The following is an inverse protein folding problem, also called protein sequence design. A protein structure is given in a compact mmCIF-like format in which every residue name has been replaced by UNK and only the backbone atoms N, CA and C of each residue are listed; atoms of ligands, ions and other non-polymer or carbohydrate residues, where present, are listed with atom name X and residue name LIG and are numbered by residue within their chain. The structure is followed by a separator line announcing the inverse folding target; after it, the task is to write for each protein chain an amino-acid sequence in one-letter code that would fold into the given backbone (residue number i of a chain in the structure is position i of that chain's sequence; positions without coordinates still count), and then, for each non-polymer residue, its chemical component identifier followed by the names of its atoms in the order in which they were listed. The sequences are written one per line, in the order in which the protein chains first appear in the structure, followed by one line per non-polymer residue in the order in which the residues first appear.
data_IF_849316922299
#
_entry.id   IF_849316922299
#
_cell.length_a   1.000
_cell.length_b   1.000
_cell.length_c   1.000
_cell.angle_alpha   90.00
_cell.angle_beta   90.00
_cell.angle_gamma   90.00
#
_symmetry.space_group_name_H-M   'P 1'
#
loop_
_entity.id
_entity.type
_entity.pdbx_description
1 polymer ?
#
# COMPACT_ATOMS: atom_id res chain seq x y z
N UNK A 1 -25.69 64.94 19.53
CA UNK A 1 -27.06 64.10 19.97
C UNK A 1 -27.26 62.57 19.08
N UNK A 2 -27.11 63.14 17.62
CA UNK A 2 -27.97 61.86 16.98
C UNK A 2 -27.01 60.13 16.82
N UNK A 3 -25.48 60.51 17.33
CA UNK A 3 -23.96 59.74 17.35
C UNK A 3 -24.35 59.18 18.85
N UNK A 4 -25.02 59.67 19.86
CA UNK A 4 -24.63 59.07 21.48
C UNK A 4 -25.78 57.98 21.87
N UNK A 5 -26.86 58.22 21.38
CA UNK A 5 -28.07 57.84 21.55
C UNK A 5 -27.64 55.95 20.99
N UNK A 6 -27.39 55.91 19.66
CA UNK A 6 -27.22 54.30 19.16
C UNK A 6 -26.19 53.47 19.55
N UNK A 7 -25.24 54.27 20.06
CA UNK A 7 -23.81 53.72 20.73
C UNK A 7 -24.26 53.24 22.47
N UNK A 8 -25.10 54.02 23.28
CA UNK A 8 -25.49 53.42 24.59
C UNK A 8 -26.31 51.88 24.22
N UNK A 9 -27.44 51.91 23.49
CA UNK A 9 -28.06 51.13 23.49
C UNK A 9 -27.03 49.26 22.53
N UNK A 10 -26.24 49.96 21.62
CA UNK A 10 -25.16 49.28 21.39
C UNK A 10 -24.02 48.49 22.47
N UNK A 11 -23.89 49.38 23.32
CA UNK A 11 -23.32 49.04 24.88
C UNK A 11 -24.31 48.08 25.50
N UNK A 12 -25.33 48.76 25.74
CA UNK A 12 -26.17 47.33 26.50
C UNK A 12 -26.38 46.08 26.15
N UNK A 13 -26.64 46.20 24.61
CA UNK A 13 -26.22 44.67 23.97
C UNK A 13 -25.14 43.64 24.24
N UNK A 14 -24.18 44.61 24.21
CA UNK A 14 -23.09 43.84 24.11
C UNK A 14 -22.35 43.06 25.80
N UNK A 15 -23.26 44.15 26.67
CA UNK A 15 -23.16 43.99 27.79
C UNK A 15 -23.97 42.43 28.33
N UNK A 16 -25.48 42.58 27.77
CA UNK A 16 -26.21 41.86 27.93
C UNK A 16 -26.08 40.14 27.63
N UNK A 17 -25.28 40.38 26.35
CA UNK A 17 -24.72 39.11 25.48
C UNK A 17 -23.48 38.46 26.02
N UNK A 18 -22.62 39.79 26.05
CA UNK A 18 -21.17 39.37 27.01
C UNK A 18 -21.68 38.41 28.43
N UNK A 19 -22.57 39.07 29.50
CA UNK A 19 -22.84 38.76 30.45
C UNK A 19 -23.69 37.01 30.35
N UNK A 20 -24.35 37.16 28.91
CA UNK A 20 -25.31 35.79 29.07
C UNK A 20 -23.93 35.00 28.27
N UNK A 21 -22.88 35.12 27.03
CA UNK A 21 -21.99 34.07 27.04
C UNK A 21 -20.68 33.75 28.24
N UNK A 22 -21.15 34.67 28.97
CA UNK A 22 -19.75 34.46 30.47
C UNK A 22 -20.56 33.49 31.00
N UNK A 23 -22.12 33.74 31.28
CA UNK A 23 -22.63 32.90 32.10
C UNK A 23 -23.09 31.29 31.87
N UNK A 24 -23.05 31.06 30.37
CA UNK A 24 -23.36 29.99 29.62
C UNK A 24 -21.89 29.24 29.61
N UNK A 25 -20.42 30.35 29.42
CA UNK A 25 -19.29 29.39 29.49
C UNK A 25 -19.16 28.96 30.79
N UNK A 26 -19.84 29.44 31.68
CA UNK A 26 -19.15 29.42 33.42
C UNK A 26 -20.39 28.06 33.66
N UNK A 27 -21.47 27.92 33.36
CA UNK A 27 -22.50 26.87 33.27
C UNK A 27 -22.03 25.77 32.52
N UNK A 28 -21.02 25.43 31.54
CA UNK A 28 -21.09 24.26 30.47
C UNK A 28 -19.33 24.14 31.07
N UNK A 29 -18.43 24.63 31.38
CA UNK A 29 -17.37 24.34 31.70
C UNK A 29 -17.38 24.02 33.33
N UNK A 30 -18.33 24.47 34.01
CA UNK A 30 -18.78 24.13 35.29
C UNK A 30 -18.91 22.57 35.44
N UNK A 31 -19.79 22.51 34.69
CA UNK A 31 -20.65 20.81 34.18
C UNK A 31 -19.79 19.91 33.78
N UNK A 32 -19.23 20.20 32.85
CA UNK A 32 -17.93 19.45 32.37
C UNK A 32 -16.86 19.08 32.94
N UNK A 33 -16.67 20.62 34.16
CA UNK A 33 -15.20 20.19 34.88
C UNK A 33 -15.34 19.17 35.73
N UNK A 34 -16.36 19.35 36.14
CA UNK A 34 -16.88 18.44 37.67
C UNK A 34 -17.12 16.96 37.09
N UNK A 35 -17.36 16.69 35.70
CA UNK A 35 -17.78 15.33 35.37
C UNK A 35 -16.54 13.91 35.52
N UNK A 36 -15.95 13.56 36.52
CA UNK A 36 -15.02 12.37 36.26
C UNK A 36 -14.99 11.63 35.17
N UNK A 37 -16.20 11.94 34.30
CA UNK A 37 -16.38 10.67 33.15
C UNK A 37 -15.57 11.49 31.71
N UNK A 38 -15.62 12.44 31.89
CA UNK A 38 -14.83 13.33 30.97
C UNK A 38 -13.51 13.10 30.61
N UNK A 39 -12.79 12.31 29.68
CA UNK A 39 -10.79 12.98 29.83
C UNK A 39 -10.59 14.83 29.98
N UNK A 40 -9.74 14.64 30.35
CA UNK A 40 -8.99 16.11 30.74
C UNK A 40 -9.14 16.68 29.25
N UNK A 41 -8.13 15.96 28.38
CA UNK A 41 -8.18 16.68 27.13
C UNK A 41 -9.75 16.50 26.59
N UNK A 42 -10.64 16.60 26.41
CA UNK A 42 -11.55 16.60 25.90
C UNK A 42 -12.43 17.90 26.49
N UNK A 43 -12.03 17.86 27.94
CA UNK A 43 -12.81 19.30 28.61
C UNK A 43 -11.78 20.23 28.36
N UNK A 44 -9.85 20.14 27.75
CA UNK A 44 -9.54 21.35 27.11
C UNK A 44 -9.92 22.14 25.84
N UNK A 45 -10.75 20.69 25.25
CA UNK A 45 -10.67 21.30 23.70
C UNK A 45 -12.23 22.02 23.86
N UNK A 46 -13.48 21.18 24.80
CA UNK A 46 -14.51 22.21 25.08
C UNK A 46 -14.29 23.32 25.38
N UNK A 47 -13.50 23.52 26.79
CA UNK A 47 -13.78 25.00 26.72
C UNK A 47 -12.57 26.03 25.65
N UNK A 48 -11.67 25.60 25.40
CA UNK A 48 -11.22 26.05 23.75
C UNK A 48 -12.17 26.34 23.16
N UNK A 49 -12.63 25.47 22.49
CA UNK A 49 -14.00 26.07 21.61
C UNK A 49 -14.85 26.83 21.79
N UNK A 50 -15.25 27.07 23.21
CA UNK A 50 -16.32 28.05 24.18
C UNK A 50 -15.63 29.12 24.41
N UNK A 51 -14.15 29.67 24.48
CA UNK A 51 -13.39 30.92 24.42
C UNK A 51 -13.54 31.01 23.21
N UNK A 52 -13.29 30.47 21.83
CA UNK A 52 -13.30 31.08 20.50
C UNK A 52 -14.84 31.37 20.00
N UNK A 53 -15.23 30.97 20.46
CA UNK A 53 -16.92 30.76 19.70
C UNK A 53 -17.29 31.92 20.38
N UNK A 54 -17.37 32.62 21.92
CA UNK A 54 -17.48 33.62 22.04
C UNK A 54 -16.61 34.98 21.99
N UNK A 55 -16.06 34.77 21.66
CA UNK A 55 -14.89 35.94 21.36
C UNK A 55 -15.40 35.85 19.62
N UNK A 56 -15.28 35.23 18.99
CA UNK A 56 -15.75 35.13 17.45
C UNK A 56 -17.66 35.79 17.21
N UNK A 57 -18.64 35.50 18.61
CA UNK A 57 -19.49 36.41 18.94
C UNK A 57 -19.66 37.49 19.29
N UNK A 58 -18.99 37.87 19.90
CA UNK A 58 -18.69 39.36 20.51
C UNK A 58 -17.55 39.96 19.46
N UNK A 59 -17.16 39.42 18.78
CA UNK A 59 -16.43 40.49 17.55
C UNK A 59 -17.85 40.59 16.76
N UNK A 60 -18.65 39.56 16.26
CA UNK A 60 -19.36 40.22 15.36
C UNK A 60 -20.39 40.95 15.62
N UNK A 61 -20.74 41.01 17.30
CA UNK A 61 -21.79 41.64 17.47
C UNK A 61 -20.76 42.95 17.93
N UNK A 62 -20.13 43.39 17.85
CA UNK A 62 -19.13 44.98 17.69
C UNK A 62 -19.25 45.13 16.72
N UNK A 63 -19.16 44.55 15.66
CA UNK A 63 -19.49 44.71 14.23
C UNK A 63 -20.48 45.48 13.85
N UNK A 64 -21.68 44.52 14.11
CA UNK A 64 -22.95 44.64 13.75
C UNK A 64 -23.40 46.00 14.72
N UNK A 65 -23.26 46.27 16.08
CA UNK A 65 -23.79 47.02 16.79
C UNK A 65 -23.33 48.45 16.62
N UNK A 66 -22.29 48.55 16.50
CA UNK A 66 -21.67 50.19 16.56
C UNK A 66 -21.69 51.10 15.40
N UNK A 67 -22.31 51.66 15.15
CA UNK A 67 -22.95 52.91 14.11
C UNK A 67 -21.51 53.29 13.34
N UNK A 68 -20.26 53.59 14.45
CA UNK A 68 -18.80 54.13 14.09
C UNK A 68 -18.42 53.11 12.89
N UNK A 69 -18.57 51.87 13.17
CA UNK A 69 -18.13 51.08 12.23
C UNK A 69 -18.96 50.72 10.81
N UNK A 70 -20.50 51.23 10.74
CA UNK A 70 -21.23 51.53 9.60
C UNK A 70 -20.96 52.47 9.02
N UNK A 71 -19.98 53.94 9.47
CA UNK A 71 -19.25 55.26 8.93
C UNK A 71 -18.35 54.59 7.92
N UNK A 72 -17.61 53.41 7.91
CA UNK A 72 -16.78 52.95 7.46
C UNK A 72 -16.90 52.71 6.07
N UNK A 73 -16.92 52.74 4.65
CA UNK A 73 -17.08 52.58 3.34
C UNK A 73 -17.05 50.82 3.24
N UNK A 74 -18.25 50.40 3.05
CA UNK A 74 -18.42 49.27 2.60
C UNK A 74 -17.43 48.61 2.18
N UNK A 75 -16.49 49.22 1.06
CA UNK A 75 -15.36 48.80 0.51
C UNK A 75 -14.83 48.26 1.08
N UNK A 76 -14.15 49.26 1.66
CA UNK A 76 -12.85 48.75 2.96
C UNK A 76 -13.09 47.72 3.20
N UNK A 77 -14.46 47.64 4.14
CA UNK A 77 -14.88 46.60 5.27
C UNK A 77 -15.05 45.39 4.25
N UNK A 78 -15.12 45.16 3.01
CA UNK A 78 -15.80 44.14 2.30
C UNK A 78 -14.30 43.77 1.74
N UNK A 79 -12.85 44.40 1.12
CA UNK A 79 -11.82 44.40 1.21
C UNK A 79 -11.27 43.46 2.71
N UNK A 80 -11.04 44.09 3.67
CA UNK A 80 -10.77 43.81 4.97
C UNK A 80 -11.03 42.21 5.23
N UNK A 81 -12.46 42.02 5.34
CA UNK A 81 -13.10 40.71 5.61
C UNK A 81 -12.75 39.87 4.64
N UNK A 82 -12.87 40.52 3.17
CA UNK A 82 -12.18 39.50 2.40
C UNK A 82 -11.01 39.05 2.49
N UNK A 83 -10.30 39.70 2.62
CA UNK A 83 -8.49 39.32 2.76
C UNK A 83 -8.61 38.02 4.16
N UNK A 84 -8.94 38.51 5.01
CA UNK A 84 -9.10 37.92 6.45
C UNK A 84 -9.70 36.35 5.99
N UNK A 85 -10.94 36.30 5.96
CA UNK A 85 -11.64 35.23 5.70
C UNK A 85 -10.63 34.50 4.38
N UNK A 86 -10.42 35.08 2.96
CA UNK A 86 -9.44 34.13 2.28
C UNK A 86 -8.00 33.65 3.16
N UNK A 87 -7.30 34.47 4.31
CA UNK A 87 -6.27 34.09 4.97
C UNK A 87 -6.21 32.76 5.86
N UNK A 88 -7.97 33.02 6.67
CA UNK A 88 -8.04 31.57 7.45
C UNK A 88 -8.29 30.37 6.38
N UNK A 89 -9.04 30.59 5.02
CA UNK A 89 -9.27 29.76 4.05
C UNK A 89 -7.72 28.85 4.19
N UNK A 90 -7.30 29.62 3.42
CA UNK A 90 -5.58 29.24 3.08
C UNK A 90 -4.82 28.69 4.03
N UNK A 91 -4.67 28.71 5.12
CA UNK A 91 -4.19 28.40 6.56
C UNK A 91 -5.34 27.00 7.09
N UNK A 92 -6.48 27.00 7.23
CA UNK A 92 -7.26 26.00 7.51
C UNK A 92 -7.38 24.84 6.23
N UNK A 93 -6.51 25.08 4.62
CA UNK A 93 -6.77 24.26 3.94
C UNK A 93 -6.37 22.92 3.81
N UNK A 94 -5.20 22.31 4.15
CA UNK A 94 -4.96 21.49 5.04
C UNK A 94 -5.59 20.77 5.89
N UNK A 95 -6.92 20.85 6.71
CA UNK A 95 -7.90 20.39 7.19
C UNK A 95 -8.63 19.91 6.76
N UNK A 96 -9.11 20.65 5.28
CA UNK A 96 -10.15 20.35 4.58
C UNK A 96 -10.01 19.42 4.00
N UNK A 97 -8.94 19.31 3.49
CA UNK A 97 -8.17 18.54 2.37
C UNK A 97 -8.41 16.90 2.79
N UNK A 98 -7.70 16.92 4.24
CA UNK A 98 -7.69 15.44 5.00
C UNK A 98 -9.43 15.13 5.44
N UNK A 99 -9.77 15.85 5.51
CA UNK A 99 -11.64 15.44 5.92
C UNK A 99 -11.67 15.40 4.85
N UNK A 100 -12.30 16.11 3.34
CA UNK A 100 -12.53 15.51 2.58
C UNK A 100 -11.56 14.27 2.03
N UNK A 101 -10.85 13.93 1.87
CA UNK A 101 -10.12 12.81 1.87
C UNK A 101 -10.62 11.23 2.25
N UNK A 102 -10.70 11.68 3.60
CA UNK A 102 -11.71 10.60 4.73
C UNK A 102 -12.56 10.49 4.13
N UNK A 103 -13.63 11.34 3.41
CA UNK A 103 -14.78 11.36 3.17
C UNK A 103 -15.06 10.46 1.89
N UNK A 104 -14.09 10.86 1.13
CA UNK A 104 -13.49 10.11 -0.16
C UNK A 104 -13.19 8.91 -0.18
N UNK A 105 -12.40 8.60 0.93
CA UNK A 105 -11.57 6.75 1.11
C UNK A 105 -12.65 6.34 1.63
N UNK A 106 -13.96 6.56 2.53
CA UNK A 106 -15.07 5.99 2.79
C UNK A 106 -16.07 5.39 1.74
N UNK A 107 -15.88 6.69 0.80
CA UNK A 107 -17.14 6.46 -0.54
C UNK A 107 -16.70 5.39 -0.96
N UNK A 108 -15.65 5.56 -1.78
CA UNK A 108 -14.76 5.10 -3.14
C UNK A 108 -14.26 3.60 -2.24
N UNK A 109 -13.90 3.56 -1.25
CA UNK A 109 -13.17 2.38 -0.69
C UNK A 109 -12.08 1.79 -1.34
N UNK A 110 -10.95 2.66 -1.84
CA UNK A 110 -9.73 1.99 -2.58
C UNK A 110 -9.46 0.87 -1.99
N UNK A 111 -9.25 0.59 -0.35
CA UNK A 111 -8.58 -0.14 0.11
C UNK A 111 -9.44 -0.43 1.17
N UNK A 112 -9.44 -1.53 1.86
CA UNK A 112 -10.11 -1.93 3.36
C UNK A 112 -9.25 -2.07 4.41
N UNK A 113 -9.90 -1.62 5.94
CA UNK A 113 -9.37 -2.33 7.33
C UNK A 113 -8.82 -3.62 6.91
N UNK A 114 -7.77 -4.06 6.92
CA UNK A 114 -7.26 -5.38 6.84
C UNK A 114 -6.35 -5.49 5.68
N UNK A 115 -6.63 -4.82 4.96
CA UNK A 115 -5.91 -4.66 3.65
C UNK A 115 -3.96 -4.55 3.91
N UNK A 116 -3.57 -5.23 3.25
CA UNK A 116 -1.75 -4.96 3.03
C UNK A 116 -1.31 -4.15 2.11
N UNK A 117 -0.94 -3.13 2.52
CA UNK A 117 -0.58 -2.54 1.52
C UNK A 117 0.69 -1.55 1.88
N UNK A 118 1.27 -1.10 0.36
CA UNK A 118 2.62 0.01 0.37
C UNK A 118 2.14 1.22 -0.03
N UNK A 119 2.59 2.27 0.74
CA UNK A 119 1.81 3.63 0.99
C UNK A 119 3.02 4.45 0.95
N UNK A 120 3.57 4.96 -0.04
CA UNK A 120 4.68 6.01 0.16
C UNK A 120 5.92 5.45 0.77
N UNK A 121 6.49 4.57 0.51
CA UNK A 121 7.57 3.86 0.91
C UNK A 121 7.26 2.91 2.08
N UNK A 122 5.81 3.16 2.84
CA UNK A 122 6.02 2.39 3.61
C UNK A 122 5.15 1.07 3.62
N UNK A 123 5.05 -0.03 4.47
CA UNK A 123 4.62 -1.20 4.26
C UNK A 123 3.85 -1.71 5.31
N UNK A 124 2.60 -1.97 5.13
CA UNK A 124 1.93 -2.23 6.45
C UNK A 124 0.48 -2.52 6.32
N UNK A 125 -0.36 -2.97 7.69
CA UNK A 125 -1.97 -3.57 7.34
C UNK A 125 -2.57 -2.51 7.91
N UNK A 126 -3.70 -2.07 6.89
CA UNK A 126 -4.45 -1.00 7.23
C UNK A 126 -5.39 -1.02 8.51
N UNK A 127 -5.38 -0.54 9.85
CA UNK A 127 -5.74 -0.97 10.83
C UNK A 127 -7.12 0.10 11.07
N UNK A 128 -7.05 1.25 11.07
CA UNK A 128 -7.87 2.48 11.45
C UNK A 128 -7.70 3.00 9.91
N UNK A 129 -8.92 3.88 9.81
CA UNK A 129 -9.36 4.84 8.70
C UNK A 129 -10.06 5.73 9.65
N UNK A 130 -9.77 6.54 10.01
CA UNK A 130 -10.10 7.95 10.56
C UNK A 130 -10.62 9.04 9.64
N UNK A 131 -11.26 10.14 9.93
CA UNK A 131 -12.07 10.56 9.09
C UNK A 131 -10.42 11.69 8.53
N UNK A 132 -9.31 12.02 9.13
CA UNK A 132 -7.98 12.83 9.14
C UNK A 132 -7.11 12.13 8.43
N UNK A 133 -6.73 10.93 9.35
CA UNK A 133 -5.78 9.99 9.70
C UNK A 133 -6.22 8.63 9.25
N UNK A 134 -5.15 8.08 8.47
CA UNK A 134 -4.80 6.55 8.46
C UNK A 134 -3.59 5.86 9.56
N UNK A 135 -4.08 4.89 10.34
CA UNK A 135 -3.36 3.88 10.92
C UNK A 135 -2.33 2.99 10.24
N UNK A 136 -1.34 2.83 9.91
CA UNK A 136 -0.76 1.28 9.32
C UNK A 136 0.13 0.66 10.31
N UNK A 137 0.29 -0.01 10.32
CA UNK A 137 0.64 -1.16 11.43
C UNK A 137 1.87 -1.78 10.27
N UNK A 138 2.71 -2.04 10.37
CA UNK A 138 4.23 -2.21 9.92
C UNK A 138 4.31 -3.64 10.35
N UNK A 139 5.15 -4.60 9.83
CA UNK A 139 5.86 -6.15 10.19
C UNK A 139 6.50 -6.00 11.74
N UNK A 140 6.89 -4.93 11.76
CA UNK A 140 8.04 -4.33 13.37
C UNK A 140 7.06 -4.13 14.40
N UNK A 141 5.59 -3.92 14.35
CA UNK A 141 4.70 -3.91 15.20
C UNK A 141 4.89 -2.49 15.58
N UNK A 142 5.19 -1.08 14.61
CA UNK A 142 5.03 -0.31 14.48
C UNK A 142 3.89 0.64 14.21
N UNK A 143 3.04 1.69 14.75
CA UNK A 143 1.85 2.12 14.26
C UNK A 143 2.08 3.48 13.35
N UNK A 144 2.25 3.96 12.17
CA UNK A 144 2.31 4.80 11.49
C UNK A 144 1.27 5.57 10.92
N UNK A 145 1.50 6.83 11.29
CA UNK A 145 -0.03 7.75 11.29
C UNK A 145 0.23 8.31 9.94
N UNK A 146 -0.36 8.15 9.21
CA UNK A 146 -0.62 9.42 7.85
C UNK A 146 -1.67 10.53 7.45
N UNK A 147 -1.27 11.05 7.25
CA UNK A 147 -2.49 12.27 7.14
C UNK A 147 -3.79 11.53 5.55
N UNK A 148 -4.36 11.34 5.52
CA UNK A 148 -5.66 10.89 4.64
C UNK A 148 -5.43 12.35 3.05
N UNK A 149 -5.05 13.15 3.54
CA UNK A 149 -4.50 13.81 2.29
C UNK A 149 -3.60 13.25 1.68
N UNK A 150 -2.38 13.25 2.19
CA UNK A 150 -1.20 12.29 1.80
C UNK A 150 -1.33 11.19 0.81
N UNK A 151 -2.08 10.44 2.29
CA UNK A 151 -2.20 8.39 1.60
C UNK A 151 -3.08 9.06 -0.24
N UNK A 152 -3.96 9.57 -0.71
CA UNK A 152 -4.96 9.50 -1.62
C UNK A 152 -3.84 10.23 -2.91
N UNK A 153 -2.97 11.27 -2.69
CA UNK A 153 -2.04 11.62 -3.40
C UNK A 153 -0.82 10.73 -3.53
N UNK A 154 -0.74 10.07 -2.68
CA UNK A 154 0.71 8.50 -2.91
C UNK A 154 0.26 7.93 -3.31
N UNK A 155 1.44 6.96 -4.37
CA UNK A 155 1.35 5.78 -4.47
C UNK A 155 1.12 4.76 -3.78
N UNK A 156 -0.17 4.41 -4.10
CA UNK A 156 -0.06 3.01 -3.27
C UNK A 156 -0.79 1.68 -4.07
N UNK A 157 -0.30 0.61 -3.21
CA UNK A 157 0.14 -0.43 -3.81
C UNK A 157 -0.74 -1.63 -2.61
N UNK A 158 -1.75 -2.02 -3.54
CA UNK A 158 -2.61 -3.13 -2.68
C UNK A 158 -2.11 -4.80 -2.81
N UNK A 159 -2.01 -5.07 -2.13
CA UNK A 159 -1.50 -6.48 -1.89
C UNK A 159 -2.61 -7.33 -1.94
N UNK A 160 -3.35 -6.84 -1.37
CA UNK A 160 -4.71 -7.77 -0.38
C UNK A 160 -6.18 -7.81 -1.49
N UNK A 161 -6.03 -6.74 -2.58
CA UNK A 161 -7.09 -6.66 -3.07
C UNK A 161 -7.67 -7.77 -3.88
N UNK A 162 -8.34 -8.60 -3.72
CA UNK A 162 -8.79 -9.37 -4.68
C UNK A 162 -9.33 -9.05 -5.83
N UNK A 163 -8.54 -8.57 -6.85
CA UNK A 163 -9.16 -8.36 -8.03
C UNK A 163 -9.77 -9.55 -8.84
N UNK A 164 -11.39 -9.53 -9.41
CA UNK A 164 -12.40 -10.25 -9.09
C UNK A 164 -11.69 -11.58 -10.08
N UNK A 165 -11.17 -12.30 -9.59
CA UNK A 165 -11.12 -13.80 -9.73
C UNK A 165 -10.91 -13.96 -11.05
N UNK A 166 -9.49 -13.52 -11.70
CA UNK A 166 -8.61 -14.21 -12.90
C UNK A 166 -8.43 -15.55 -11.46
N UNK A 167 -8.87 -16.73 -12.14
CA UNK A 167 -8.28 -17.99 -11.35
C UNK A 167 -6.99 -17.69 -11.33
N UNK A 168 -6.06 -17.45 -9.94
CA UNK A 168 -4.66 -17.10 -10.04
C UNK A 168 -4.52 -18.70 -9.58
N UNK A 169 -3.27 -19.05 -10.12
CA UNK A 169 -2.51 -20.67 -9.94
C UNK A 169 -2.47 -21.27 -8.39
N UNK A 170 -2.46 -19.83 -7.60
CA UNK A 170 -2.78 -20.28 -6.04
C UNK A 170 -3.60 -20.56 -5.54
N UNK A 171 -5.34 -19.98 -6.31
CA UNK A 171 -6.52 -20.78 -6.04
C UNK A 171 -6.53 -22.50 -6.35
N UNK A 172 -6.09 -22.23 -7.71
CA UNK A 172 -5.79 -23.74 -7.89
C UNK A 172 -5.09 -24.53 -6.96
N UNK A 173 -3.66 -24.14 -6.94
CA UNK A 173 -2.45 -25.08 -5.63
C UNK A 173 -3.70 -25.16 -4.10
N UNK A 174 -4.38 -24.32 -3.79
CA UNK A 174 -5.41 -24.37 -2.51
C UNK A 174 -6.52 -25.42 -2.63
N UNK A 175 -6.69 -25.84 -3.86
CA UNK A 175 -7.77 -26.84 -3.91
C UNK A 175 -7.09 -27.97 -4.44
N UNK A 176 -6.02 -28.19 -4.59
CA UNK A 176 -4.75 -29.59 -5.15
C UNK A 176 -4.11 -29.79 -3.92
N UNK A 177 -3.83 -28.62 -2.64
CA UNK A 177 -3.39 -29.16 -1.48
C UNK A 177 -3.96 -29.18 -0.49
N UNK A 178 -5.64 -29.04 -0.69
CA UNK A 178 -6.47 -29.57 0.43
C UNK A 178 -6.47 -31.46 0.68
N UNK A 179 -6.13 -31.36 1.56
CA UNK A 179 -5.61 -32.87 1.56
C UNK A 179 -6.70 -33.92 1.83
N UNK A 180 -5.86 -34.54 0.05
CA UNK A 180 -6.26 -35.99 0.28
C UNK A 180 -5.24 -36.47 0.76
N UNK A 181 -5.31 -37.17 2.13
CA UNK A 181 -4.59 -38.37 2.62
C UNK A 181 -3.62 -37.69 3.76
N UNK A 182 -4.03 -38.22 4.89
CA UNK A 182 -3.82 -38.75 6.07
C UNK A 182 -1.97 -38.67 6.01
N UNK A 183 -1.56 -37.78 7.08
CA UNK A 183 0.15 -38.15 7.30
C UNK A 183 1.38 -37.03 6.71
N UNK A 184 1.81 -36.37 6.88
CA UNK A 184 3.39 -36.46 7.49
C UNK A 184 3.83 -34.95 8.09
N UNK A 185 4.31 -35.32 9.32
CA UNK A 185 4.46 -34.21 10.19
C UNK A 185 6.63 -33.72 10.03
N UNK A 186 7.33 -34.37 8.90
CA UNK A 186 8.32 -34.06 9.05
C UNK A 186 9.24 -32.98 8.04
N UNK A 187 8.49 -32.48 7.60
CA UNK A 187 9.58 -31.43 5.92
C UNK A 187 10.12 -30.15 6.57
N UNK A 188 9.27 -29.46 7.59
CA UNK A 188 9.76 -28.29 8.43
C UNK A 188 11.22 -28.28 9.21
N UNK A 189 12.04 -29.21 9.71
CA UNK A 189 13.01 -28.97 10.78
C UNK A 189 14.00 -28.85 9.61
N UNK A 190 14.29 -30.36 8.92
CA UNK A 190 15.53 -30.01 8.15
C UNK A 190 16.00 -28.56 6.74
N UNK A 191 15.06 -27.62 6.87
CA UNK A 191 15.01 -26.16 6.05
C UNK A 191 16.54 -25.83 6.02
N UNK A 192 16.18 -25.26 7.80
CA UNK A 192 17.07 -24.57 8.23
C UNK A 192 18.30 -24.71 8.45
N UNK A 193 19.16 -25.94 8.64
CA UNK A 193 20.05 -26.29 9.19
C UNK A 193 20.81 -26.54 7.53
N UNK A 194 20.14 -26.79 6.82
CA UNK A 194 21.19 -26.91 5.20
C UNK A 194 21.54 -25.99 5.00
N UNK A 195 20.71 -24.13 5.06
CA UNK A 195 20.72 -23.27 4.71
C UNK A 195 22.57 -22.62 5.24
N UNK A 196 22.91 -23.12 6.08
CA UNK A 196 24.10 -22.62 6.85
C UNK A 196 25.44 -23.08 6.13
N UNK A 197 25.25 -24.41 6.00
CA UNK A 197 26.09 -25.13 5.52
C UNK A 197 26.28 -25.32 3.87
N UNK A 198 25.09 -24.49 3.41
CA UNK A 198 25.51 -24.11 1.72
C UNK A 198 26.23 -22.91 1.46
N UNK A 199 25.85 -22.39 2.54
CA UNK A 199 26.51 -20.43 2.24
C UNK A 199 27.99 -20.49 2.91
N UNK A 200 28.63 -21.31 3.71
CA UNK A 200 30.37 -21.74 3.87
C UNK A 200 30.32 -22.49 2.62
N UNK A 201 30.30 -23.26 2.13
CA UNK A 201 30.51 -24.57 1.14
C UNK A 201 30.65 -23.18 -0.18
N UNK A 202 29.70 -22.29 -0.54
CA UNK A 202 29.98 -21.47 -1.34
C UNK A 202 30.97 -20.69 -1.64
N UNK A 203 31.12 -20.18 -0.39
CA UNK A 203 32.54 -19.03 -0.32
C UNK A 203 33.82 -19.71 0.38
N UNK A 204 34.07 -21.19 0.37
CA UNK A 204 35.22 -22.06 0.40
C UNK A 204 35.62 -22.46 -1.17
N UNK A 205 34.24 -22.33 -1.85
CA UNK A 205 34.43 -22.77 -3.42
C UNK A 205 35.28 -21.68 -4.12
N UNK A 206 34.52 -20.61 -3.87
CA UNK A 206 34.92 -19.23 -4.31
C UNK A 206 36.13 -18.68 -4.63
N UNK A 207 37.24 -18.87 -2.90
CA UNK A 207 38.39 -18.51 -2.88
C UNK A 207 39.52 -19.62 -2.94
N UNK A 208 39.00 -20.79 -3.63
CA UNK A 208 39.85 -21.73 -4.13
C UNK A 208 40.04 -21.37 -5.41
N UNK A 209 39.08 -20.93 -6.14
CA UNK A 209 39.37 -20.99 -7.79
C UNK A 209 40.69 -19.89 -8.58
N UNK A 210 41.86 -20.64 -8.98
CA UNK A 210 43.27 -20.17 -9.61
C UNK A 210 41.96 -19.05 -10.84
N UNK A 211 42.63 -18.24 -10.58
CA UNK A 211 42.63 -17.02 -12.01
C UNK A 211 43.18 -17.92 -13.58
N UNK A 212 42.58 -18.22 -13.99
CA UNK A 212 42.76 -19.28 -15.34
C UNK A 212 41.66 -19.02 -16.52
N UNK A 213 42.27 -18.21 -17.10
CA UNK A 213 41.38 -18.26 -18.66
C UNK A 213 40.31 -19.51 -19.35
N UNK A 214 38.83 -19.27 -19.05
CA UNK A 214 38.21 -19.89 -19.00
C UNK A 214 37.66 -20.67 -20.11
N UNK A 215 37.40 -21.29 -20.64
CA UNK A 215 37.14 -22.05 -22.09
C UNK A 215 35.97 -21.40 -22.84
N UNK A 216 35.47 -20.39 -23.80
CA UNK A 216 33.94 -19.72 -23.86
C UNK A 216 33.34 -20.67 -24.06
N UNK A 217 31.99 -20.01 -22.80
CA UNK A 217 30.70 -20.95 -22.68
C UNK A 217 30.06 -20.11 -23.48
N UNK A 218 29.00 -20.81 -24.39
CA UNK A 218 28.32 -20.39 -25.34
C UNK A 218 26.98 -20.96 -24.45
N UNK A 219 25.96 -19.91 -24.31
CA UNK A 219 24.93 -19.99 -23.86
C UNK A 219 23.45 -20.10 -24.79
N UNK A 220 22.76 -20.83 -25.58
CA UNK A 220 21.78 -20.71 -26.23
C UNK A 220 20.40 -20.60 -25.18
N UNK A 221 19.44 -19.84 -25.68
CA UNK A 221 17.97 -20.00 -24.96
C UNK A 221 16.91 -19.77 -25.40
N UNK A 222 15.56 -20.41 -25.60
CA UNK A 222 14.91 -20.49 -25.87
C UNK A 222 13.19 -20.68 -25.21
N UNK A 223 12.45 -20.07 -25.75
CA UNK A 223 10.82 -20.53 -24.87
C UNK A 223 10.20 -20.93 -25.67
N UNK A 224 9.38 -21.99 -24.92
CA UNK A 224 8.23 -22.95 -25.76
C UNK A 224 6.86 -23.01 -24.79
N UNK A 225 5.95 -22.66 -25.33
CA UNK A 225 4.95 -22.73 -25.11
C UNK A 225 3.79 -24.21 -24.51
N UNK A 226 3.45 -24.66 -23.20
CA UNK A 226 3.55 -25.60 -22.92
C UNK A 226 1.52 -26.00 -22.50
N UNK A 227 0.95 -26.93 -22.31
CA UNK A 227 -0.23 -27.15 -22.31
C UNK A 227 -0.40 -27.27 -20.74
N UNK A 228 -1.70 -26.29 -20.18
CA UNK A 228 -1.41 -27.27 -18.61
C UNK A 228 -2.23 -28.33 -18.38
N UNK A 229 -3.29 -29.05 -19.32
CA UNK A 229 -3.19 -30.60 -19.15
C UNK A 229 -1.87 -31.39 -19.08
N UNK A 230 -1.91 -32.31 -18.29
CA UNK A 230 -0.61 -33.14 -17.92
C UNK A 230 0.64 -32.84 -17.76
N UNK A 231 0.66 -31.11 -17.36
CA UNK A 231 1.97 -30.04 -17.35
C UNK A 231 2.92 -31.35 -16.18
N UNK A 232 2.48 -31.81 -15.41
CA UNK A 232 3.52 -32.53 -14.49
C UNK A 232 4.17 -34.27 -15.05
N UNK A 233 3.43 -34.54 -15.86
CA UNK A 233 3.66 -35.97 -16.64
C UNK A 233 4.70 -35.00 -17.97
N UNK A 234 4.23 -34.01 -18.45
CA UNK A 234 5.11 -33.25 -19.75
C UNK A 234 6.64 -32.96 -19.16
N UNK A 235 6.34 -32.39 -17.88
CA UNK A 235 7.51 -32.06 -17.32
C UNK A 235 8.55 -33.30 -16.79
N UNK A 236 8.14 -33.98 -16.53
CA UNK A 236 8.54 -35.41 -16.04
C UNK A 236 9.06 -35.76 -16.85
N UNK A 237 8.64 -36.00 -18.59
CA UNK A 237 9.00 -36.72 -19.77
C UNK A 237 10.41 -35.65 -20.62
N UNK A 238 10.19 -34.47 -20.19
CA UNK A 238 10.87 -33.37 -20.61
C UNK A 238 12.35 -33.16 -19.69
N UNK A 239 11.99 -33.54 -18.74
CA UNK A 239 13.29 -33.83 -17.21
C UNK A 239 14.38 -34.86 -17.65
N UNK A 240 13.40 -35.91 -17.96
CA UNK A 240 14.04 -36.80 -18.45
C UNK A 240 15.03 -36.91 -19.92
N UNK A 241 14.51 -36.13 -20.66
CA UNK A 241 14.71 -35.77 -21.92
C UNK A 241 16.65 -35.13 -21.81
N UNK A 242 16.18 -34.20 -20.34
CA UNK A 242 17.20 -33.20 -20.30
C UNK A 242 18.32 -34.01 -20.08
N UNK A 243 18.04 -35.02 -18.98
CA UNK A 243 18.76 -36.10 -18.38
C UNK A 243 19.69 -36.76 -19.57
N UNK A 244 19.27 -37.51 -20.78
CA UNK A 244 19.22 -38.29 -21.80
C UNK A 244 20.48 -37.40 -22.60
N UNK A 245 19.96 -36.35 -22.94
CA UNK A 245 20.84 -35.60 -23.52
C UNK A 245 22.39 -34.93 -22.71
N UNK A 246 22.52 -35.00 -21.24
CA UNK A 246 23.52 -35.19 -20.50
C UNK A 246 24.66 -36.57 -20.65
N UNK A 247 23.75 -37.64 -20.56
CA UNK A 247 23.84 -39.01 -20.52
C UNK A 247 25.13 -39.37 -21.58
N UNK A 248 24.18 -38.58 -22.85
CA UNK A 248 24.78 -39.35 -24.67
C UNK A 248 25.63 -38.44 -25.05
N UNK A 249 26.16 -37.48 -23.87
CA UNK A 249 27.37 -36.40 -23.48
C UNK A 249 27.14 -35.16 -25.19
N UNK A 250 25.98 -35.09 -25.46
CA UNK A 250 25.56 -34.46 -26.75
C UNK A 250 26.22 -32.54 -25.67
N UNK A 251 25.45 -32.34 -24.47
CA UNK A 251 25.80 -31.17 -24.12
C UNK A 251 26.13 -31.60 -22.20
N UNK A 252 27.56 -31.38 -22.22
CA UNK A 252 28.38 -31.49 -21.25
C UNK A 252 27.88 -31.23 -19.59
N UNK A 253 27.03 -30.08 -20.11
CA UNK A 253 26.23 -29.77 -19.33
C UNK A 253 24.80 -29.80 -19.17
N UNK A 254 24.03 -30.26 -18.36
CA UNK A 254 22.56 -30.70 -18.60
C UNK A 254 21.82 -29.73 -18.79
N UNK A 255 21.09 -29.55 -19.95
CA UNK A 255 19.57 -28.17 -20.39
C UNK A 255 19.09 -28.28 -19.06
N UNK A 256 19.09 -27.04 -18.74
CA UNK A 256 18.30 -26.13 -17.75
C UNK A 256 16.81 -25.98 -18.07
N UNK A 257 16.03 -26.05 -17.16
CA UNK A 257 14.74 -25.43 -17.98
C UNK A 257 13.93 -24.35 -16.44
N UNK A 258 13.45 -23.54 -16.88
CA UNK A 258 12.80 -22.72 -16.12
C UNK A 258 11.23 -22.22 -16.50
N UNK A 259 10.27 -22.39 -15.63
CA UNK A 259 9.16 -21.57 -16.00
C UNK A 259 9.04 -20.02 -15.44
N UNK A 260 8.79 -19.30 -16.86
CA UNK A 260 9.16 -17.99 -16.74
C UNK A 260 7.66 -17.48 -16.90
N UNK A 261 6.63 -18.10 -17.43
CA UNK A 261 5.43 -17.28 -17.60
C UNK A 261 4.24 -18.16 -17.70
N UNK A 262 3.62 -18.20 -16.59
CA UNK A 262 2.05 -19.25 -16.57
C UNK A 262 0.98 -18.60 -16.13
N UNK A 263 0.47 -17.12 -16.82
CA UNK A 263 -0.37 -16.69 -16.78
C UNK A 263 -1.94 -17.10 -18.23
N UNK A 264 -1.05 -17.04 -19.32
CA UNK A 264 -1.67 -17.90 -20.48
C UNK A 264 -1.64 -18.93 -21.41
N UNK A 265 -0.48 -19.37 -21.17
CA UNK A 265 0.08 -20.33 -21.29
C UNK A 265 1.26 -20.90 -20.18
N UNK A 266 1.32 -21.86 -20.36
CA UNK A 266 3.06 -22.37 -19.48
C UNK A 266 4.18 -21.80 -20.65
N UNK A 267 5.09 -20.94 -20.11
CA UNK A 267 6.03 -20.66 -21.12
C UNK A 267 7.77 -21.39 -20.73
N UNK A 268 7.55 -22.35 -20.72
CA UNK A 268 9.32 -22.76 -20.18
C UNK A 268 10.58 -22.38 -21.04
N UNK A 269 11.41 -22.13 -20.44
CA UNK A 269 12.65 -21.28 -21.09
C UNK A 269 14.01 -22.06 -20.77
N UNK A 270 14.11 -22.99 -21.83
CA UNK A 270 15.25 -23.75 -22.15
C UNK A 270 16.32 -22.75 -21.74
N UNK A 271 17.78 -23.37 -21.30
CA UNK A 271 19.18 -22.73 -21.27
C UNK A 271 20.23 -24.04 -21.67
N UNK A 272 20.73 -23.99 -23.10
CA UNK A 272 21.47 -24.88 -23.67
C UNK A 272 22.78 -24.18 -23.09
N UNK A 273 24.01 -24.77 -22.31
CA UNK A 273 25.06 -24.25 -22.17
C UNK A 273 26.32 -25.28 -22.72
N UNK A 274 27.22 -25.12 -23.81
CA UNK A 274 28.52 -25.88 -24.23
C UNK A 274 29.43 -24.66 -24.00
N UNK A 275 30.42 -26.26 -24.56
CA UNK A 275 32.05 -25.01 -24.78
C UNK A 275 32.20 -25.32 -25.98
N UNK A 276 31.48 -25.90 -27.11
CA UNK A 276 31.72 -26.15 -28.58
C UNK A 276 30.23 -25.20 -28.95
N UNK A 277 30.43 -23.79 -29.99
CA UNK A 277 29.37 -23.80 -30.62
C UNK A 277 28.80 -24.52 -31.55
N UNK A 278 29.50 -25.29 -32.03
CA UNK A 278 28.94 -26.31 -33.01
C UNK A 278 27.94 -27.04 -32.85
N UNK A 279 28.06 -27.56 -31.59
CA UNK A 279 26.87 -28.35 -31.25
C UNK A 279 25.99 -27.84 -31.02
N UNK A 280 25.62 -26.65 -30.59
CA UNK A 280 24.02 -25.78 -30.35
C UNK A 280 23.66 -26.05 -32.14
N UNK A 281 24.11 -25.50 -33.12
CA UNK A 281 24.04 -25.92 -34.25
C UNK A 281 23.07 -26.79 -34.63
N UNK A 282 23.82 -27.60 -34.01
CA UNK A 282 23.50 -29.29 -35.18
C UNK A 282 22.45 -30.08 -34.25
N UNK A 283 22.44 -29.11 -32.64
CA UNK A 283 21.18 -30.20 -31.51
C UNK A 283 20.31 -29.29 -31.04
N UNK A 284 20.25 -27.95 -31.28
CA UNK A 284 19.33 -26.99 -30.52
C UNK A 284 17.91 -27.60 -31.51
N UNK A 285 18.00 -27.77 -32.75
CA UNK A 285 16.69 -27.95 -33.25
C UNK A 285 15.91 -29.10 -33.34
N UNK A 286 17.08 -30.49 -33.47
CA UNK A 286 16.62 -31.98 -32.72
C UNK A 286 16.41 -31.69 -31.07
N UNK A 287 17.06 -31.06 -30.27
CA UNK A 287 16.39 -30.99 -28.85
C UNK A 287 15.12 -29.89 -28.92
N UNK A 288 14.84 -29.09 -29.37
CA UNK A 288 13.69 -28.24 -29.67
C UNK A 288 12.42 -29.12 -30.25
N UNK A 289 12.55 -30.07 -31.11
CA UNK A 289 11.79 -30.60 -31.65
C UNK A 289 11.14 -31.76 -31.05
N UNK A 290 12.10 -32.92 -30.02
CA UNK A 290 11.55 -33.95 -29.10
C UNK A 290 11.10 -32.83 -27.55
N UNK A 291 11.35 -31.95 -27.57
CA UNK A 291 10.10 -30.83 -26.50
C UNK A 291 8.85 -30.92 -26.91
N UNK A 292 8.80 -30.50 -28.45
CA UNK A 292 7.63 -30.53 -29.35
C UNK A 292 6.62 -31.51 -29.13
N UNK A 293 7.78 -32.81 -29.73
CA UNK A 293 6.97 -34.15 -29.94
C UNK A 293 6.78 -34.84 -28.60
N UNK A 294 7.02 -34.21 -27.49
CA UNK A 294 6.49 -34.70 -26.00
C UNK A 294 5.70 -33.51 -25.82
N UNK A 295 5.58 -32.38 -26.17
CA UNK A 295 4.01 -31.65 -25.75
C UNK A 295 2.97 -31.62 -26.81
N UNK A 296 3.10 -32.17 -28.10
CA UNK A 296 2.28 -32.69 -29.01
C UNK A 296 1.36 -33.48 -28.33
N UNK A 297 1.92 -34.60 -28.83
CA UNK A 297 1.57 -35.89 -27.45
C UNK A 297 0.40 -36.13 -26.51
N UNK A 298 0.52 -35.16 -25.80
CA UNK A 298 -0.58 -34.71 -25.09
C UNK A 298 -1.69 -33.42 -25.50
N UNK A 299 -1.57 -32.93 -26.51
CA UNK A 299 -2.25 -31.78 -27.41
C UNK A 299 -3.43 -32.34 -28.27
N UNK A 300 -3.54 -33.64 -28.32
CA UNK A 300 -4.43 -34.32 -29.15
C UNK A 300 -4.60 -35.48 -28.46
N UNK A 301 -4.68 -35.68 -27.36
CA UNK A 301 -5.63 -36.89 -26.43
C UNK A 301 -6.41 -36.08 -25.24
#
# INVERSE_FOLDING_TARGET
MIVLEPNIEALIYLIIIGVGLYLLNKLISGTIGKSKKIPLKQKMIVNFSLKIATVLIVVFYVIEGFPIISLIDPTYTAIFTGAISTAIAFASSGIFANFFSGIIMMLIRPFEIGDLVKIDGDKGIIREISLTKMKLETFDNLIIEKSNAQVISSKIVNYTIKLGKKKTFEDFKKKILAPQDIGFKGIYEDISTSKNEFEDNLKKAYESFPKKIYPKLYNFTFRMSFPYRGFRVIIDEVSNLCKSYHEKNIFRIKPQFDIVDYTISIVVKFRLLTFNAQKIFDFQPKFANDVFNIIHKYRIS
#
